data_IF_531048667034
#
_entry.id   IF_531048667034
#
_cell.length_a   1.000
_cell.length_b   1.000
_cell.length_c   1.000
_cell.angle_alpha   90.00
_cell.angle_beta   90.00
_cell.angle_gamma   90.00
#
_symmetry.space_group_name_H-M   'P 1'
#
loop_
_entity.id
_entity.type
_entity.pdbx_description
1 polymer ?
#
# COMPACT_ATOMS: atom_id res chain seq x y z
N UNK A 1 22.17 -5.53 5.09
CA UNK A 1 21.09 -5.08 5.52
C UNK A 1 20.47 -4.68 3.89
N UNK A 2 20.86 -4.52 3.27
CA UNK A 2 20.50 -4.32 1.45
C UNK A 2 19.02 -5.52 0.83
N UNK A 3 19.10 -6.67 1.13
CA UNK A 3 19.10 -7.96 0.32
C UNK A 3 16.63 -7.49 0.76
N UNK A 4 16.57 -6.77 1.93
CA UNK A 4 14.94 -6.71 2.15
C UNK A 4 14.73 -5.25 1.01
N UNK A 5 15.30 -4.23 0.88
CA UNK A 5 15.04 -3.04 0.35
C UNK A 5 15.05 -3.16 -1.32
N UNK A 6 16.02 -4.20 -2.10
CA UNK A 6 15.98 -4.82 -3.04
C UNK A 6 14.65 -5.44 -3.42
N UNK A 7 14.26 -6.39 -2.80
CA UNK A 7 12.88 -7.12 -3.34
C UNK A 7 11.69 -6.26 -2.52
N UNK A 8 11.97 -5.33 -2.19
CA UNK A 8 10.84 -4.72 -1.30
C UNK A 8 10.46 -3.52 -3.30
N UNK A 9 11.08 -2.88 -3.50
CA UNK A 9 11.33 -1.83 -3.94
C UNK A 9 10.64 -2.12 -5.15
N UNK A 10 10.66 -2.86 -6.44
CA UNK A 10 10.10 -3.43 -6.94
C UNK A 10 8.44 -3.76 -7.09
N UNK A 11 7.93 -4.20 -5.48
CA UNK A 11 6.74 -4.42 -5.04
C UNK A 11 5.65 -3.12 -4.65
N UNK A 12 7.02 -2.08 -4.39
CA UNK A 12 6.28 -0.62 -3.89
C UNK A 12 5.99 -0.22 -4.89
N UNK A 13 7.07 -0.14 -5.72
CA UNK A 13 6.44 0.67 -7.02
C UNK A 13 5.47 0.08 -8.05
N UNK A 14 5.24 -1.14 -7.71
CA UNK A 14 4.03 -1.75 -8.45
C UNK A 14 2.88 -1.58 -7.51
N UNK A 15 2.91 -1.35 -6.28
CA UNK A 15 1.38 -0.78 -5.87
C UNK A 15 1.55 0.17 -5.73
N UNK A 16 2.30 1.40 -5.75
CA UNK A 16 1.89 2.37 -6.52
C UNK A 16 1.13 3.15 -7.78
N UNK A 17 1.95 2.27 -8.61
CA UNK A 17 1.40 2.32 -10.14
C UNK A 17 -0.13 1.43 -10.19
N UNK A 18 -0.40 0.42 -9.66
CA UNK A 18 -1.95 0.03 -9.62
C UNK A 18 -2.74 0.93 -8.30
N UNK A 19 -2.53 1.64 -7.90
CA UNK A 19 -3.36 2.71 -6.82
C UNK A 19 -3.47 3.61 -7.75
N UNK A 20 -2.23 4.23 -8.58
CA UNK A 20 -2.33 5.61 -9.47
C UNK A 20 -3.60 4.81 -10.74
N UNK A 21 -3.33 3.74 -11.20
CA UNK A 21 -4.09 3.59 -12.22
C UNK A 21 -6.04 3.18 -11.80
N UNK A 22 -5.92 2.96 -10.45
CA UNK A 22 -7.19 2.44 -9.79
C UNK A 22 -7.99 4.07 -9.61
N UNK A 23 -7.36 5.05 -9.42
CA UNK A 23 -7.71 5.91 -8.71
C UNK A 23 -8.59 7.06 -9.99
N UNK A 24 -9.31 7.94 -9.73
CA UNK A 24 -10.17 8.94 -10.98
C UNK A 24 -8.87 9.95 -10.75
N UNK A 25 -8.47 10.32 -12.21
CA UNK A 25 -7.61 11.62 -12.83
C UNK A 25 -7.82 12.89 -12.12
N UNK A 26 -9.15 12.91 -11.26
CA UNK A 26 -8.93 14.28 -10.68
C UNK A 26 -8.70 14.50 -8.99
N UNK A 27 -7.61 13.28 -8.59
CA UNK A 27 -7.54 13.06 -7.33
C UNK A 27 -5.56 13.40 -7.71
N UNK A 28 -5.61 14.49 -6.43
CA UNK A 28 -4.07 14.99 -6.55
C UNK A 28 -3.35 14.32 -5.59
N UNK A 29 -3.58 13.18 -4.85
CA UNK A 29 -3.48 12.12 -3.62
C UNK A 29 -4.38 11.29 -3.06
N UNK A 30 -3.33 9.92 -3.11
CA UNK A 30 -3.84 9.53 -2.41
C UNK A 30 -3.80 8.27 -1.54
N UNK A 31 -4.30 8.29 -0.33
CA UNK A 31 -3.69 7.09 1.36
C UNK A 31 -4.20 5.90 0.91
N UNK A 32 -3.97 5.40 1.24
CA UNK A 32 -3.75 3.53 1.32
C UNK A 32 -3.78 3.10 2.82
N UNK A 33 -3.98 2.30 3.49
CA UNK A 33 -4.12 2.15 4.53
C UNK A 33 -4.38 0.45 5.12
N UNK A 34 -3.35 -0.12 5.01
CA UNK A 34 -3.68 -1.59 5.03
C UNK A 34 -3.12 -2.39 6.41
N UNK A 35 -4.45 -2.94 7.29
CA UNK A 35 -3.95 -3.65 8.51
C UNK A 35 -4.09 -5.03 8.43
N UNK A 36 -2.97 -5.66 9.17
CA UNK A 36 -2.75 -7.12 8.84
C UNK A 36 -4.20 -7.45 10.65
N UNK A 37 -4.81 -8.29 9.92
CA UNK A 37 -6.09 -8.58 11.21
C UNK A 37 -5.86 -10.49 11.34
N UNK A 38 -5.55 -10.25 13.06
CA UNK A 38 -5.64 -11.39 13.36
C UNK A 38 -6.52 -11.87 14.51
N UNK A 39 -7.40 -12.70 14.08
CA UNK A 39 -8.45 -13.25 15.16
C UNK A 39 -8.63 -14.98 15.43
N UNK A 40 -7.81 -15.44 15.87
CA UNK A 40 -7.67 -17.07 16.46
C UNK A 40 -7.12 -17.33 14.94
N UNK A 41 -7.59 -18.18 14.42
CA UNK A 41 -7.08 -19.05 13.21
C UNK A 41 -7.43 -18.55 11.90
N UNK A 42 -7.90 -17.23 12.18
CA UNK A 42 -7.99 -15.97 10.58
C UNK A 42 -7.18 -15.36 10.87
N UNK A 43 -6.55 -15.14 9.42
CA UNK A 43 -5.59 -13.86 9.11
C UNK A 43 -5.52 -13.59 7.64
N UNK A 44 -6.16 -12.17 7.69
CA UNK A 44 -6.28 -11.40 6.56
C UNK A 44 -6.02 -10.11 6.33
N UNK A 45 -6.05 -9.20 5.56
CA UNK A 45 -5.57 -8.05 5.23
C UNK A 45 -7.13 -7.25 5.07
N UNK A 46 -7.12 -6.07 5.86
CA UNK A 46 -8.10 -4.68 5.93
C UNK A 46 -7.16 -3.96 5.04
N UNK A 47 -8.21 -3.58 4.05
CA UNK A 47 -7.47 -2.55 3.15
C UNK A 47 -8.59 -1.47 3.15
N UNK A 48 -8.09 -0.14 3.01
CA UNK A 48 -8.86 1.07 2.65
C UNK A 48 -8.12 1.95 1.94
N UNK A 49 -8.65 2.74 0.72
CA UNK A 49 -7.97 3.83 0.10
C UNK A 49 -9.02 4.89 -0.04
N UNK A 50 -8.36 5.74 0.24
CA UNK A 50 -9.18 7.25 0.28
C UNK A 50 -8.39 8.51 -0.52
N UNK A 51 -9.08 9.31 -0.49
CA UNK A 51 -8.57 10.77 -0.72
C UNK A 51 -8.62 11.66 -0.05
N UNK A 52 -7.61 12.33 0.64
CA UNK A 52 -7.65 13.47 2.04
C UNK A 52 -8.07 14.60 1.72
N UNK A 53 -8.47 15.08 0.59
CA UNK A 53 -9.44 15.95 -0.47
C UNK A 53 -10.61 16.06 0.02
N UNK A 54 -10.80 15.02 1.19
CA UNK A 54 -12.37 15.53 1.73
C UNK A 54 -13.31 14.30 0.62
N UNK A 55 -13.16 14.19 -0.65
CA UNK A 55 -13.71 13.05 -1.11
C UNK A 55 -13.64 11.98 -0.30
N UNK A 56 -15.32 11.30 0.39
CA UNK A 56 -15.82 10.25 0.78
C UNK A 56 -16.11 9.16 -0.20
N UNK A 57 -15.00 8.92 -1.45
CA UNK A 57 -15.29 7.82 -2.07
C UNK A 57 -14.28 6.92 -1.71
N UNK A 58 -14.81 5.85 -0.93
CA UNK A 58 -13.94 4.74 -0.30
C UNK A 58 -13.79 3.84 -1.43
N UNK A 59 -12.69 4.14 -2.10
CA UNK A 59 -12.24 2.87 -3.35
C UNK A 59 -12.18 1.88 -2.49
N UNK A 60 -12.92 0.40 -3.73
CA UNK A 60 -12.85 -0.93 -3.00
C UNK A 60 -11.02 -1.12 -3.38
N UNK A 61 -10.72 -1.82 -2.80
CA UNK A 61 -8.96 -2.45 -3.21
C UNK A 61 -9.15 -3.19 -4.61
N UNK A 62 -8.58 -3.04 -5.21
CA UNK A 62 -8.14 -4.19 -7.02
C UNK A 62 -7.86 -5.09 -6.07
N UNK A 63 -8.12 -6.53 -6.40
CA UNK A 63 -7.52 -7.91 -6.14
C UNK A 63 -6.18 -7.93 -6.24
N UNK A 64 -5.59 -6.90 -7.31
CA UNK A 64 -3.97 -6.83 -7.54
C UNK A 64 -3.10 -6.15 -6.26
N UNK A 65 -4.01 -5.33 -5.78
CA UNK A 65 -3.54 -4.54 -4.54
C UNK A 65 -3.21 -5.48 -3.32
N UNK A 66 -4.65 -5.86 -3.09
CA UNK A 66 -4.68 -7.71 -1.74
C UNK A 66 -3.39 -8.42 -2.55
N UNK A 67 -3.18 -8.82 -3.67
CA UNK A 67 -2.10 -9.67 -4.33
C UNK A 67 -0.69 -9.58 -3.78
N UNK A 68 -0.33 -8.06 -3.80
CA UNK A 68 0.87 -7.03 -3.99
C UNK A 68 1.03 -7.12 -2.36
N UNK A 69 0.12 -6.95 -1.72
CA UNK A 69 0.39 -6.48 0.31
C UNK A 69 0.65 -8.02 0.81
N UNK A 70 -0.08 -9.08 0.19
CA UNK A 70 0.38 -10.56 0.40
C UNK A 70 1.94 -10.72 0.34
N UNK A 71 2.62 -10.68 -1.25
CA UNK A 71 3.60 -10.38 -1.42
C UNK A 71 4.54 -10.15 -0.37
N UNK A 72 4.12 -8.61 -0.57
CA UNK A 72 5.00 -7.78 0.37
C UNK A 72 5.23 -8.78 2.18
N UNK A 73 3.87 -9.37 2.75
CA UNK A 73 3.93 -9.96 3.97
C UNK A 73 4.69 -10.83 3.46
N UNK A 74 4.84 -11.99 2.62
CA UNK A 74 5.87 -13.26 2.20
C UNK A 74 7.14 -12.66 2.41
N UNK A 75 7.88 -11.48 1.54
CA UNK A 75 8.74 -10.99 1.40
C UNK A 75 9.46 -10.77 3.18
N UNK A 76 8.67 -9.77 4.38
CA UNK A 76 8.86 -9.49 5.51
C UNK A 76 8.60 -11.04 6.04
N UNK A 77 8.35 -11.95 6.12
CA UNK A 77 8.39 -12.97 6.50
C UNK A 77 9.57 -14.20 6.22
N UNK A 78 10.27 -13.76 5.25
CA UNK A 78 11.51 -14.45 4.86
C UNK A 78 12.79 -13.71 5.62
N UNK A 79 12.14 -12.38 6.17
CA UNK A 79 13.36 -11.31 6.87
C UNK A 79 12.89 -11.30 8.13
N UNK A 80 11.76 -12.73 8.93
CA UNK A 80 11.38 -12.39 10.56
C UNK A 80 10.71 -11.36 10.89
N UNK A 81 9.97 -10.75 10.57
CA UNK A 81 9.37 -9.30 10.70
C UNK A 81 8.18 -9.28 9.72
N UNK A 82 7.03 -9.06 10.86
CA UNK A 82 5.90 -8.66 9.92
C UNK A 82 5.05 -7.29 10.30
N UNK A 83 4.75 -6.58 9.72
CA UNK A 83 4.15 -5.30 9.63
C UNK A 83 2.88 -5.74 10.11
N UNK A 84 2.46 -4.99 11.01
CA UNK A 84 0.87 -4.59 11.43
C UNK A 84 0.07 -4.30 10.24
N UNK A 85 0.92 -2.74 9.96
CA UNK A 85 -0.02 -1.80 9.46
C UNK A 85 0.42 -1.04 8.67
N UNK A 86 0.62 -1.33 7.38
CA UNK A 86 1.09 -0.37 6.36
C UNK A 86 0.45 0.62 5.91
N UNK A 87 0.55 2.27 5.74
CA UNK A 87 0.43 3.02 5.05
C UNK A 87 1.10 3.47 3.97
N UNK A 88 0.74 3.86 2.84
CA UNK A 88 0.84 4.50 1.54
C UNK A 88 0.59 6.01 1.35
N UNK A 89 0.89 6.83 1.19
CA UNK A 89 0.95 7.52 0.30
C UNK A 89 1.33 8.23 -0.71
N UNK A 90 0.29 8.39 -1.58
CA UNK A 90 0.91 8.64 -3.03
C UNK A 90 -0.24 10.21 -3.35
N UNK A 91 1.42 11.03 -3.80
CA UNK A 91 0.88 12.02 -4.03
C UNK A 91 1.49 13.05 -5.44
N UNK A 92 0.94 13.91 -6.13
CA UNK A 92 0.98 14.73 -6.85
C UNK A 92 1.99 16.05 -6.67
N UNK A 93 3.23 15.80 -7.36
CA UNK A 93 4.14 16.72 -7.25
C UNK A 93 4.00 17.86 -8.24
N UNK A 94 4.45 19.29 -8.17
CA UNK A 94 4.09 20.73 -8.81
C UNK A 94 5.01 20.62 -10.19
N UNK A 95 6.09 19.51 -10.08
CA UNK A 95 6.61 18.99 -11.96
C UNK A 95 5.74 17.60 -12.83
N UNK A 96 4.87 17.85 -11.87
CA UNK A 96 3.86 16.61 -12.94
C UNK A 96 4.05 15.21 -12.47
N UNK A 97 5.24 14.99 -12.01
CA UNK A 97 5.34 13.11 -11.41
C UNK A 97 4.73 13.16 -10.09
N UNK A 98 4.17 11.98 -10.01
CA UNK A 98 4.06 11.21 -8.48
C UNK A 98 5.00 10.85 -7.72
N UNK A 99 4.93 11.15 -6.55
CA UNK A 99 5.42 10.78 -5.52
C UNK A 99 5.10 9.77 -4.30
N UNK A 100 5.70 9.35 -4.14
CA UNK A 100 5.01 8.04 -2.80
C UNK A 100 6.21 8.22 -1.98
N UNK A 101 5.46 7.83 -0.44
CA UNK A 101 5.95 7.36 0.97
C UNK A 101 5.23 6.08 1.26
N UNK A 102 6.12 5.57 1.89
CA UNK A 102 5.71 4.03 2.90
C UNK A 102 6.01 4.19 4.24
N UNK A 103 4.69 3.74 5.27
CA UNK A 103 5.35 3.65 6.69
C UNK A 103 4.48 2.32 6.92
N UNK A 104 5.76 1.73 7.73
CA UNK A 104 5.57 0.28 8.45
C UNK A 104 5.45 0.55 9.82
N UNK A 105 4.29 -0.13 10.57
CA UNK A 105 4.20 -0.43 11.91
C UNK A 105 4.05 -1.63 12.58
N UNK A 106 4.83 -2.02 13.07
CA UNK A 106 5.21 -3.46 13.70
C UNK A 106 4.76 -3.85 14.73
#
# INVERSE_FOLDING_TARGET
MEMLYEKHAPLDLELVKVLIGATPESWNQIEMHAVRVEEGEYQGLTVRISSPEGRQDLLEPADEVIDLLYQHLDVFREHGTLWRELFCSVFLKEDGNWGFKLKFEY
#
